data_IF_465305533243
#
_entry.id   IF_465305533243
#
_cell.length_a   1.000
_cell.length_b   1.000
_cell.length_c   1.000
_cell.angle_alpha   90.00
_cell.angle_beta   90.00
_cell.angle_gamma   90.00
#
_symmetry.space_group_name_H-M   'P 1'
#
loop_
_entity.id
_entity.type
_entity.pdbx_description
1 polymer ?
#
# COMPACT_ATOMS: atom_id res chain seq x y z
N UNK A 1 31.81 -4.76 -13.67
CA UNK A 1 30.19 -4.45 -14.35
C UNK A 1 30.54 -4.27 -15.28
N UNK A 2 29.71 -5.33 -16.32
CA UNK A 2 29.33 -5.12 -17.73
C UNK A 2 28.48 -4.55 -18.01
N UNK A 3 28.68 -3.38 -18.59
CA UNK A 3 27.21 -2.54 -19.22
C UNK A 3 27.71 -1.00 -19.60
N UNK A 4 27.36 -0.56 -20.51
CA UNK A 4 27.11 1.10 -19.94
C UNK A 4 26.33 1.55 -18.76
N UNK A 5 26.29 2.37 -18.41
CA UNK A 5 25.88 2.88 -17.17
C UNK A 5 24.09 3.55 -17.11
N UNK A 6 24.15 2.99 -18.17
CA UNK A 6 22.29 3.82 -18.93
C UNK A 6 21.18 2.68 -18.14
N UNK A 7 21.81 1.72 -17.69
CA UNK A 7 20.93 0.53 -17.06
C UNK A 7 21.19 0.39 -15.64
N UNK A 8 22.30 0.87 -14.78
CA UNK A 8 21.92 0.62 -13.75
C UNK A 8 21.33 1.62 -13.06
N UNK A 9 20.23 2.25 -13.57
CA UNK A 9 18.76 3.23 -12.75
C UNK A 9 17.67 1.91 -12.80
N UNK A 10 18.05 1.55 -13.78
CA UNK A 10 16.58 -0.08 -14.34
C UNK A 10 17.14 -0.81 -13.39
N UNK A 11 17.94 -1.87 -12.83
CA UNK A 11 18.25 -3.01 -12.58
C UNK A 11 17.91 -2.60 -11.00
N UNK A 12 18.49 -1.71 -10.34
CA UNK A 12 18.07 -0.85 -9.35
C UNK A 12 15.96 -0.90 -8.66
N UNK A 13 15.56 0.02 -9.93
CA UNK A 13 14.33 -0.19 -9.20
C UNK A 13 13.71 -1.46 -9.54
N UNK A 14 14.03 -2.30 -10.80
CA UNK A 14 13.72 -3.78 -10.58
C UNK A 14 14.13 -4.65 -9.30
N UNK A 15 15.22 -4.61 -8.81
CA UNK A 15 15.66 -5.14 -7.81
C UNK A 15 14.77 -4.46 -6.39
N UNK A 16 14.64 -3.18 -6.08
CA UNK A 16 13.49 -2.89 -5.66
C UNK A 16 12.26 -3.17 -5.61
N UNK A 17 11.77 -3.62 -6.59
CA UNK A 17 10.43 -4.11 -6.60
C UNK A 17 10.48 -5.20 -6.89
N UNK A 18 11.01 -6.24 -6.63
CA UNK A 18 11.55 -7.95 -6.66
C UNK A 18 11.21 -8.27 -5.18
N UNK A 19 11.64 -7.26 -4.41
CA UNK A 19 12.00 -7.28 -2.89
C UNK A 19 10.80 -6.98 -2.13
N UNK A 20 10.26 -5.53 -3.18
CA UNK A 20 8.66 -5.54 -2.35
C UNK A 20 8.18 -6.40 -2.30
N UNK A 21 7.68 -7.15 -3.96
CA UNK A 21 6.84 -8.05 -4.29
C UNK A 21 6.93 -9.73 -3.20
N UNK A 22 7.74 -9.32 -2.48
CA UNK A 22 8.22 -10.83 -1.48
C UNK A 22 7.65 -10.09 -0.15
N UNK A 23 7.22 -8.78 0.25
CA UNK A 23 7.47 -8.30 1.16
C UNK A 23 8.43 -8.01 2.05
N UNK A 24 9.83 -8.11 1.31
CA UNK A 24 11.03 -7.33 1.45
C UNK A 24 11.96 -6.22 1.62
N UNK A 25 12.09 -5.30 2.81
CA UNK A 25 12.40 -4.02 2.58
C UNK A 25 13.83 -3.99 2.95
N UNK A 26 14.52 -2.06 2.44
CA UNK A 26 15.66 -2.11 1.85
C UNK A 26 16.41 -3.22 3.50
N UNK A 27 16.41 -3.29 4.84
CA UNK A 27 17.19 -3.97 5.49
C UNK A 27 17.49 -5.32 4.82
N UNK A 28 16.36 -5.72 4.60
CA UNK A 28 16.45 -7.52 3.97
C UNK A 28 17.46 -6.98 2.51
N UNK A 29 17.28 -6.20 1.88
CA UNK A 29 18.25 -6.02 0.49
C UNK A 29 19.84 -5.99 0.93
N UNK A 30 20.22 -5.27 2.01
CA UNK A 30 21.71 -5.05 2.66
C UNK A 30 21.85 -6.16 2.87
N UNK A 31 21.45 -7.48 3.79
CA UNK A 31 21.47 -8.56 4.10
C UNK A 31 21.74 -9.12 3.00
N UNK A 32 20.73 -9.16 1.85
CA UNK A 32 20.69 -10.19 0.53
C UNK A 32 21.98 -9.91 0.07
N UNK A 33 22.70 -8.69 -0.31
CA UNK A 33 23.82 -8.06 -1.05
C UNK A 33 24.94 -8.58 0.04
N UNK A 34 25.17 -8.17 0.87
CA UNK A 34 25.67 -9.23 1.87
C UNK A 34 25.95 -10.81 1.96
N UNK A 35 25.35 -11.35 1.59
CA UNK A 35 25.06 -13.01 1.59
C UNK A 35 25.61 -13.79 0.33
N UNK A 36 25.02 -12.96 -0.56
CA UNK A 36 25.78 -13.05 -2.35
C UNK A 36 26.89 -12.02 -2.15
N UNK A 37 27.91 -11.49 -1.51
CA UNK A 37 29.15 -11.00 -2.13
C UNK A 37 28.81 -9.98 -3.16
N UNK A 38 27.70 -9.06 -2.89
CA UNK A 38 27.13 -8.47 -4.06
C UNK A 38 27.61 -6.33 -3.38
N UNK A 39 28.21 -5.72 -4.12
CA UNK A 39 28.00 -4.21 -3.70
C UNK A 39 26.87 -4.20 -2.64
N UNK A 40 26.89 -2.94 -2.02
CA UNK A 40 25.59 -2.86 -1.44
C UNK A 40 24.53 -1.86 -1.94
N UNK A 41 23.36 -2.33 -1.83
CA UNK A 41 22.27 -1.74 -2.41
C UNK A 41 21.85 -0.19 -2.34
N UNK A 42 20.99 0.22 -3.24
CA UNK A 42 20.74 1.64 -3.61
C UNK A 42 20.71 2.48 -2.04
N UNK A 43 21.06 3.59 -2.05
CA UNK A 43 21.30 4.12 -0.99
C UNK A 43 19.76 4.31 -0.30
N UNK A 44 19.31 4.52 0.98
CA UNK A 44 17.69 4.26 1.64
C UNK A 44 17.58 5.66 0.81
N UNK A 45 17.50 6.89 1.22
CA UNK A 45 16.99 8.11 0.49
C UNK A 45 16.18 7.51 -1.36
N UNK A 46 17.32 6.78 -2.07
CA UNK A 46 17.01 6.86 -3.15
C UNK A 46 16.10 5.11 -3.17
N UNK A 47 16.26 4.40 -2.10
CA UNK A 47 15.02 3.30 -1.93
C UNK A 47 13.46 3.92 -1.72
N UNK A 48 13.73 4.66 -0.96
CA UNK A 48 12.46 5.49 -0.66
C UNK A 48 11.75 6.04 -1.88
N UNK A 49 12.66 6.88 -2.34
CA UNK A 49 11.69 7.56 -4.02
C UNK A 49 11.22 6.58 -4.50
N UNK A 50 12.29 5.31 -5.03
CA UNK A 50 11.72 4.28 -5.77
C UNK A 50 10.18 3.33 -5.53
N UNK A 51 10.31 3.30 -4.26
CA UNK A 51 9.34 2.84 -3.61
C UNK A 51 8.12 3.64 -3.47
N UNK A 52 8.06 4.74 -3.39
CA UNK A 52 7.05 6.14 -3.76
C UNK A 52 6.65 6.35 -5.14
N UNK A 53 7.33 6.01 -5.70
CA UNK A 53 6.85 5.83 -7.71
C UNK A 53 6.02 4.37 -8.13
N UNK A 54 6.91 3.39 -7.16
CA UNK A 54 6.36 2.18 -7.38
C UNK A 54 5.11 2.31 -6.65
N UNK A 55 4.50 2.78 -5.59
CA UNK A 55 3.44 3.15 -4.85
C UNK A 55 2.53 4.03 -6.09
N UNK A 56 2.62 4.62 -6.56
CA UNK A 56 2.23 5.77 -7.08
C UNK A 56 1.11 5.24 -8.71
N UNK A 57 2.16 4.44 -9.06
CA UNK A 57 2.46 3.76 -10.42
C UNK A 57 1.18 2.35 -10.12
N UNK A 58 1.44 1.51 -8.94
CA UNK A 58 0.47 0.31 -8.24
C UNK A 58 -0.85 1.22 -8.28
N UNK A 59 -0.77 2.41 -7.60
CA UNK A 59 -2.21 2.92 -7.21
C UNK A 59 -3.14 3.16 -8.59
N UNK A 60 -2.65 3.59 -9.42
CA UNK A 60 -2.89 3.98 -10.90
C UNK A 60 -3.42 2.76 -11.62
N UNK A 61 -2.67 1.87 -11.20
CA UNK A 61 -3.16 0.83 -12.23
C UNK A 61 -4.18 0.14 -11.45
N UNK A 62 -4.08 -0.32 -10.01
CA UNK A 62 -5.15 -0.42 -9.49
C UNK A 62 -6.56 0.20 -9.22
N UNK A 63 -6.43 1.83 -9.53
CA UNK A 63 -7.95 2.03 -10.02
C UNK A 63 -8.41 2.12 -11.64
N UNK A 64 -7.63 1.97 -12.37
CA UNK A 64 -8.06 1.29 -13.44
C UNK A 64 -8.64 0.56 -13.79
N UNK A 65 -8.02 -0.85 -13.05
CA UNK A 65 -8.65 -2.11 -12.59
C UNK A 65 -9.25 -2.11 -12.29
N UNK A 66 -10.04 -1.28 -10.88
CA UNK A 66 -11.07 -1.60 -10.26
C UNK A 66 -12.31 -0.28 -10.72
N UNK A 67 -11.85 0.34 -11.69
CA UNK A 67 -13.22 0.90 -12.67
C UNK A 67 -13.33 0.26 -13.85
N UNK A 68 -12.70 -0.66 -14.51
CA UNK A 68 -12.93 -1.40 -15.60
C UNK A 68 -14.18 -2.58 -14.98
N UNK A 69 -13.74 -3.03 -13.80
CA UNK A 69 -14.67 -4.17 -12.99
C UNK A 69 -16.03 -3.39 -12.59
N UNK A 70 -16.12 -2.17 -12.10
CA UNK A 70 -17.16 -1.86 -11.78
C UNK A 70 -18.02 -1.63 -13.21
N UNK A 71 -17.49 -0.95 -14.52
CA UNK A 71 -18.38 -0.36 -15.94
C UNK A 71 -18.70 -2.31 -16.16
N UNK A 72 -17.98 -3.67 -16.46
CA UNK A 72 -18.33 -4.58 -16.35
C UNK A 72 -19.86 -5.01 -15.65
N UNK A 73 -19.42 -5.15 -14.03
CA UNK A 73 -20.45 -4.78 -13.52
C UNK A 73 -21.99 -4.28 -14.34
N UNK A 74 -21.75 -3.40 -14.14
CA UNK A 74 -23.08 -2.11 -14.98
C UNK A 74 -23.44 -2.88 -16.23
N UNK A 75 -22.68 -3.23 -17.07
CA UNK A 75 -23.10 -3.74 -18.38
C UNK A 75 -23.66 -5.05 -18.17
N UNK A 76 -23.29 -5.90 -17.27
CA UNK A 76 -23.91 -7.38 -17.27
C UNK A 76 -25.33 -7.52 -16.64
N UNK A 77 -25.63 -6.06 -15.64
CA UNK A 77 -26.68 -5.99 -14.76
C UNK A 77 -27.75 -5.19 -15.77
N UNK A 78 -27.21 -4.39 -17.13
CA UNK A 78 -27.99 -3.52 -17.43
C UNK A 78 -28.36 -2.83 -16.58
N UNK A 79 -28.25 -2.16 -15.50
CA UNK A 79 -28.54 -1.21 -14.60
C UNK A 79 -27.49 0.14 -13.93
N UNK A 80 -27.51 0.97 -13.31
CA UNK A 80 -26.51 1.58 -12.24
C UNK A 80 -26.61 0.86 -10.76
N UNK A 81 -27.86 0.34 -10.60
CA UNK A 81 -27.99 -0.21 -9.13
C UNK A 81 -27.19 -1.70 -9.36
N UNK A 82 -26.25 -1.75 -8.68
CA UNK A 82 -25.10 -2.83 -8.49
C UNK A 82 -25.54 -3.59 -7.47
N UNK A 83 -25.42 -4.67 -6.80
CA UNK A 83 -25.21 -5.27 -5.89
C UNK A 83 -23.52 -6.21 -5.72
N UNK A 84 -23.24 -5.79 -4.70
CA UNK A 84 -22.35 -5.76 -4.18
C UNK A 84 -22.02 -6.55 -2.72
N UNK A 85 -20.80 -7.55 -3.16
CA UNK A 85 -20.87 -8.02 -1.02
C UNK A 85 -19.65 -7.15 -0.77
N UNK A 86 -19.04 -7.35 0.46
CA UNK A 86 -17.98 -6.50 1.12
C UNK A 86 -17.18 -7.35 2.04
N UNK A 87 -15.56 -7.57 2.14
CA UNK A 87 -14.86 -8.30 2.50
C UNK A 87 -13.66 -7.34 3.03
N UNK A 88 -13.51 -7.58 4.85
CA UNK A 88 -12.29 -6.76 5.25
C UNK A 88 -11.56 -7.89 5.85
N UNK A 89 -10.43 -7.23 5.84
CA UNK A 89 -8.79 -8.11 6.77
C UNK A 89 -8.15 -7.04 7.61
N UNK A 90 -7.45 -7.19 8.20
CA UNK A 90 -6.43 -7.07 9.24
C UNK A 90 -5.31 -7.38 9.31
N UNK A 91 -4.60 -6.21 9.26
CA UNK A 91 -3.44 -6.56 9.41
C UNK A 91 -2.69 -7.61 9.82
N UNK A 92 -3.13 -7.20 11.46
CA UNK A 92 -2.08 -8.51 12.42
C UNK A 92 -4.01 -9.27 12.88
N UNK A 93 -3.36 -10.51 13.21
CA UNK A 93 -4.35 -11.37 13.95
C UNK A 93 -4.79 -11.21 15.54
N UNK A 94 -6.34 -11.26 16.03
CA UNK A 94 -6.65 -10.62 16.94
C UNK A 94 -7.40 -9.16 16.83
N UNK A 95 -8.47 -8.74 17.45
CA UNK A 95 -9.29 -7.45 17.93
C UNK A 95 -8.28 -6.81 18.34
N UNK A 96 -7.02 -6.06 18.42
CA UNK A 96 -6.12 -4.89 18.23
C UNK A 96 -6.16 -4.68 16.77
N UNK A 97 -6.01 -4.83 15.69
CA UNK A 97 -5.32 -4.21 14.58
C UNK A 97 -6.00 -2.82 14.44
N UNK A 98 -4.88 -1.89 14.59
CA UNK A 98 -4.99 -0.33 14.18
C UNK A 98 -4.88 -0.30 12.79
N UNK A 99 -5.04 -1.37 11.94
CA UNK A 99 -5.46 -0.84 10.78
C UNK A 99 -5.99 -2.37 10.03
N UNK A 100 -6.73 -1.48 8.82
CA UNK A 100 -7.32 -3.11 8.30
C UNK A 100 -7.82 -2.39 6.75
N UNK A 101 -7.97 -3.61 6.07
CA UNK A 101 -8.48 -3.14 4.27
C UNK A 101 -10.24 -3.20 4.54
N UNK A 102 -10.62 -2.70 3.85
CA UNK A 102 -11.68 -3.03 3.41
C UNK A 102 -11.80 -3.47 1.49
N UNK A 103 -12.78 -3.99 0.93
CA UNK A 103 -12.97 -4.45 -0.48
C UNK A 103 -13.98 -4.49 -0.64
N UNK A 104 -14.81 -4.10 -1.73
CA UNK A 104 -15.93 -4.48 -2.13
C UNK A 104 -15.83 -5.20 -3.68
N UNK A 105 -16.98 -5.95 -3.41
CA UNK A 105 -16.76 -6.95 -4.59
C UNK A 105 -18.29 -7.43 -5.32
N UNK A 106 -18.00 -6.98 -6.73
CA UNK A 106 -19.15 -7.27 -8.01
C UNK A 106 -19.96 -8.87 -7.60
N UNK A 107 -20.80 -8.91 -7.44
CA UNK A 107 -21.93 -9.91 -7.28
C UNK A 107 -21.61 -11.05 -8.55
N UNK A 108 -21.62 -10.17 -9.55
CA UNK A 108 -22.26 -11.17 -11.22
C UNK A 108 -20.59 -11.40 -11.46
N UNK A 109 -19.41 -10.49 -11.51
CA UNK A 109 -18.24 -10.88 -11.94
C UNK A 109 -17.15 -11.72 -10.99
N UNK A 110 -17.84 -11.20 -9.68
CA UNK A 110 -16.76 -11.60 -8.34
C UNK A 110 -14.98 -11.04 -8.02
N UNK A 111 -15.28 -9.54 -9.55
CA UNK A 111 -13.96 -8.87 -9.46
C UNK A 111 -14.11 -7.76 -7.81
N UNK A 112 -12.95 -6.90 -7.76
CA UNK A 112 -13.09 -6.05 -6.86
C UNK A 112 -13.37 -4.73 -7.61
N UNK A 113 -14.39 -3.72 -6.74
CA UNK A 113 -14.67 -2.57 -7.79
C UNK A 113 -14.20 -1.11 -6.89
N UNK A 114 -14.11 -2.15 -5.57
CA UNK A 114 -13.30 -0.25 -4.93
C UNK A 114 -12.45 -1.48 -3.56
N UNK A 115 -11.55 -0.85 -2.89
CA UNK A 115 -10.58 -1.04 -1.56
C UNK A 115 -9.94 0.13 -1.13
N UNK A 116 -10.77 0.08 -0.12
CA UNK A 116 -9.86 1.23 1.16
C UNK A 116 -9.49 0.51 2.07
N UNK A 117 -8.30 1.59 2.64
CA UNK A 117 -7.50 1.12 3.87
C UNK A 117 -7.63 1.91 5.01
N UNK A 118 -8.48 1.29 5.88
CA UNK A 118 -8.77 2.14 7.08
C UNK A 118 -7.45 1.77 7.99
N UNK A 119 -7.10 3.09 8.52
CA UNK A 119 -6.67 3.11 9.96
C UNK A 119 -6.94 4.20 11.17
N UNK A 120 -6.89 3.64 12.28
CA UNK A 120 -7.16 3.92 13.59
C UNK A 120 -5.96 4.29 14.48
N UNK A 121 -4.37 4.51 13.67
CA UNK A 121 -3.42 4.02 13.91
C UNK A 121 -2.71 5.75 13.00
N UNK A 122 -2.60 6.68 13.84
CA UNK A 122 -1.54 8.01 13.03
C UNK A 122 0.06 7.73 13.89
N UNK A 123 0.73 8.05 12.77
CA UNK A 123 2.23 7.82 13.28
C UNK A 123 2.93 9.31 14.22
N UNK A 124 1.94 10.49 13.76
CA UNK A 124 2.44 11.95 14.47
C UNK A 124 1.78 11.63 15.38
N UNK A 125 0.46 11.17 15.93
CA UNK A 125 -0.46 11.35 16.95
C UNK A 125 0.77 10.38 18.26
N UNK A 126 1.60 9.23 17.31
CA UNK A 126 2.28 8.33 18.25
C UNK A 126 3.59 8.77 18.89
N UNK A 127 4.26 9.66 17.73
CA UNK A 127 5.52 10.35 18.05
C UNK A 127 5.17 11.25 18.87
N UNK A 128 4.02 12.26 18.97
CA UNK A 128 3.69 13.31 19.70
C UNK A 128 3.62 12.42 21.58
N UNK A 129 2.71 11.52 21.54
CA UNK A 129 2.28 10.66 22.77
C UNK A 129 3.51 10.19 23.29
N UNK A 130 4.77 10.10 22.78
CA UNK A 130 6.14 10.02 22.78
C UNK A 130 6.82 11.18 23.88
N UNK A 131 6.35 12.16 23.33
CA UNK A 131 7.20 13.59 23.82
C UNK A 131 5.84 14.10 25.04
N UNK A 132 5.01 13.62 25.03
CA UNK A 132 4.10 14.19 25.98
C UNK A 132 4.11 13.48 26.75
N UNK A 133 5.09 12.50 27.61
CA UNK A 133 5.52 12.10 28.43
C UNK A 133 6.18 12.92 29.51
N UNK A 134 6.32 14.66 28.71
CA UNK A 134 6.73 15.86 28.92
C UNK A 134 6.18 16.72 29.53
N UNK A 135 4.85 16.91 29.16
CA UNK A 135 3.86 17.59 29.50
C UNK A 135 2.61 17.22 28.89
N UNK A 136 1.78 17.53 29.38
CA UNK A 136 0.14 17.49 30.19
C UNK A 136 -0.59 18.34 28.77
N UNK A 137 -1.00 18.02 27.70
CA UNK A 137 -2.13 18.89 27.22
C UNK A 137 -2.50 18.33 25.69
N UNK A 138 -3.79 17.80 26.10
CA UNK A 138 -4.99 16.82 25.13
C UNK A 138 -5.53 17.55 24.11
N UNK A 139 -5.67 17.31 22.94
CA UNK A 139 -6.12 17.34 21.53
C UNK A 139 -6.94 15.94 21.46
N UNK A 140 -7.86 15.83 20.73
CA UNK A 140 -9.00 14.75 20.03
C UNK A 140 -8.66 14.80 18.31
N UNK A 141 -8.23 13.29 18.07
CA UNK A 141 -8.05 13.40 16.50
C UNK A 141 -9.57 13.48 16.26
N UNK A 142 -9.67 14.25 15.07
CA UNK A 142 -11.12 13.76 14.26
C UNK A 142 -11.30 12.58 13.89
N UNK A 143 -12.22 11.61 14.17
CA UNK A 143 -12.77 10.57 13.21
C UNK A 143 -13.56 11.30 11.97
N UNK A 144 -13.06 11.15 11.09
CA UNK A 144 -13.58 10.75 9.62
C UNK A 144 -14.69 10.31 9.54
N UNK A 145 -15.95 10.99 9.04
CA UNK A 145 -17.09 10.28 8.46
C UNK A 145 -16.90 9.48 6.89
N UNK A 146 -17.26 8.00 6.68
CA UNK A 146 -17.76 7.78 5.66
C UNK A 146 -18.25 8.60 4.57
N UNK A 147 -17.48 9.41 3.46
CA UNK A 147 -18.29 9.79 2.37
C UNK A 147 -18.99 8.79 2.02
N UNK A 148 -20.43 8.64 2.36
CA UNK A 148 -21.40 8.65 1.44
C UNK A 148 -20.68 8.42 0.14
N UNK A 149 -21.47 7.24 -0.53
CA UNK A 149 -21.35 6.72 -2.09
C UNK A 149 -22.66 7.41 -2.24
#
# INVERSE_FOLDING_TARGET
>A
MVGKRKNIPEINRRFVYAMSTIGQGHATMTTFCGVMDFPPPVAEKSYNNIINKLQLCSKGVAEASMQSAALEEVTLINSSDIIISGDGTWKTRGYSSCVGVCAVIGDKTGKCIDAEVMSSFCKGCDSWKREERGHLLTKSAKFFTLKNV
#
